data_IF_085429384208
#
_entry.id   IF_085429384208
#
_cell.length_a   1.000
_cell.length_b   1.000
_cell.length_c   1.000
_cell.angle_alpha   90.00
_cell.angle_beta   90.00
_cell.angle_gamma   90.00
#
_symmetry.space_group_name_H-M   'P 1'
#
loop_
_entity.id
_entity.type
_entity.pdbx_description
1 polymer ?
#
# COMPACT_ATOMS: atom_id res chain seq x y z
N UNK A 1 -2.02 13.84 -17.67
CA UNK A 1 -2.97 12.47 -17.73
C UNK A 1 -4.00 12.47 -17.10
N UNK A 2 -5.09 12.04 -17.07
CA UNK A 2 -5.96 12.33 -16.40
C UNK A 2 -7.40 11.04 -16.51
N UNK A 3 -7.47 10.46 -15.44
CA UNK A 3 -7.93 9.23 -15.21
C UNK A 3 -9.92 9.55 -15.06
N UNK A 4 -10.86 8.87 -15.60
CA UNK A 4 -12.44 9.21 -15.30
C UNK A 4 -13.03 7.97 -14.78
N UNK A 5 -13.14 7.90 -13.64
CA UNK A 5 -14.33 7.15 -13.09
C UNK A 5 -15.52 7.42 -13.03
N UNK A 6 -16.43 6.31 -13.36
CA UNK A 6 -17.78 6.52 -13.38
C UNK A 6 -18.60 6.02 -12.74
N UNK A 7 -18.81 6.97 -11.70
CA UNK A 7 -19.89 6.29 -10.48
C UNK A 7 -20.99 6.01 -10.48
N UNK A 8 -21.99 5.11 -9.31
CA UNK A 8 -23.50 5.71 -9.55
C UNK A 8 -23.65 6.83 -8.29
N UNK A 9 -24.92 6.99 -8.91
CA UNK A 9 -25.41 8.09 -7.67
C UNK A 9 -24.94 7.84 -5.90
N UNK A 10 -25.25 6.60 -5.47
CA UNK A 10 -24.86 5.92 -4.76
C UNK A 10 -22.84 5.76 -4.32
N UNK A 11 -21.97 5.45 -5.17
CA UNK A 11 -20.43 5.69 -4.69
C UNK A 11 -20.42 6.95 -4.47
N UNK A 12 -21.24 7.91 -5.30
CA UNK A 12 -20.74 9.34 -5.42
C UNK A 12 -21.13 9.90 -3.89
N UNK A 13 -22.13 9.50 -3.69
CA UNK A 13 -22.81 10.05 -2.19
C UNK A 13 -21.79 9.53 -1.25
N UNK A 14 -21.55 8.39 -1.12
CA UNK A 14 -20.38 7.35 -0.27
C UNK A 14 -18.74 8.04 -0.35
N UNK A 15 -18.29 8.17 -1.42
CA UNK A 15 -17.17 9.08 -1.35
C UNK A 15 -16.59 10.71 -0.92
N UNK A 16 -18.21 11.52 -1.23
CA UNK A 16 -18.49 13.00 -0.62
C UNK A 16 -18.42 13.12 0.73
N UNK A 17 -19.27 11.72 1.31
CA UNK A 17 -19.49 11.71 2.75
C UNK A 17 -18.06 11.66 3.31
N UNK A 18 -17.23 10.18 2.91
CA UNK A 18 -15.71 10.03 3.10
C UNK A 18 -14.56 11.79 3.47
N UNK A 19 -15.16 12.01 1.90
CA UNK A 19 -13.95 13.11 1.67
C UNK A 19 -14.75 14.23 3.07
N UNK A 20 -15.84 14.41 3.09
CA UNK A 20 -16.05 15.17 4.21
C UNK A 20 -15.82 15.13 5.44
N UNK A 21 -15.88 13.40 5.76
CA UNK A 21 -15.41 13.82 7.44
C UNK A 21 -14.07 13.43 7.43
N UNK A 22 -13.40 13.31 6.31
CA UNK A 22 -11.68 13.94 6.47
C UNK A 22 -11.31 14.70 6.31
N UNK A 23 -12.27 16.09 5.68
CA UNK A 23 -11.43 17.72 5.25
C UNK A 23 -10.46 17.41 3.87
N UNK A 24 -11.41 16.27 3.30
CA UNK A 24 -10.16 16.07 1.94
C UNK A 24 -11.35 16.42 0.59
N UNK A 25 -10.71 17.03 -0.37
CA UNK A 25 -11.45 16.37 -2.00
C UNK A 25 -11.65 14.77 -1.74
N UNK A 26 -13.00 14.56 -3.10
CA UNK A 26 -12.89 13.36 -3.26
C UNK A 26 -11.81 12.57 -4.24
N UNK A 27 -11.31 13.26 -5.33
CA UNK A 27 -10.04 13.23 -6.04
C UNK A 27 -9.12 13.13 -4.97
N UNK A 28 -8.79 13.83 -3.74
CA UNK A 28 -7.33 13.35 -3.10
C UNK A 28 -7.63 12.53 -2.27
N UNK A 29 -8.72 11.92 -1.43
CA UNK A 29 -9.15 10.90 -1.26
C UNK A 29 -8.48 9.58 -1.88
N UNK A 30 -9.64 9.55 -3.27
CA UNK A 30 -9.16 8.77 -4.39
C UNK A 30 -8.09 7.95 -4.65
N UNK A 31 -7.10 9.10 -4.81
CA UNK A 31 -5.10 9.03 -5.35
C UNK A 31 -4.65 8.32 -4.13
N UNK A 32 -4.87 9.23 -2.90
CA UNK A 32 -4.34 8.45 -1.84
C UNK A 32 -4.79 7.00 -1.64
N UNK A 33 -6.10 6.71 -1.36
CA UNK A 33 -6.46 5.53 -1.12
C UNK A 33 -5.77 4.34 -2.24
N UNK A 34 -5.97 4.76 -3.88
CA UNK A 34 -5.66 4.40 -4.68
C UNK A 34 -4.21 3.58 -4.55
N UNK A 35 -2.99 4.73 -4.55
CA UNK A 35 -1.44 4.39 -4.11
C UNK A 35 -1.65 3.53 -2.91
N UNK A 36 -2.17 3.92 -1.85
CA UNK A 36 -1.83 2.70 -0.59
C UNK A 36 -2.44 1.60 -0.77
N UNK A 37 -3.41 0.76 -1.62
CA UNK A 37 -3.83 -0.15 -1.67
C UNK A 37 -2.64 -0.91 -2.97
N UNK A 38 -1.95 0.00 -3.93
CA UNK A 38 -0.96 -0.72 -4.78
C UNK A 38 0.28 -1.21 -3.62
N UNK A 39 0.77 0.16 -2.99
CA UNK A 39 1.75 -0.03 -1.90
C UNK A 39 1.58 -1.50 -0.85
N UNK A 40 0.59 -1.68 -0.02
CA UNK A 40 -0.31 -2.84 0.57
C UNK A 40 0.41 -3.85 -0.10
N UNK A 41 -0.53 -4.22 -1.73
CA UNK A 41 -0.59 -5.18 -2.18
C UNK A 41 1.11 -5.27 -2.55
N UNK A 42 2.35 -4.32 -3.18
CA UNK A 42 3.26 -4.89 -3.43
C UNK A 42 4.02 -5.25 -1.60
N UNK A 43 4.04 -4.53 -0.55
CA UNK A 43 4.51 -4.87 0.60
C UNK A 43 4.30 -6.17 1.27
N UNK A 44 2.83 -6.68 0.95
CA UNK A 44 2.41 -8.22 1.33
C UNK A 44 3.19 -8.94 0.12
N UNK A 45 3.36 -8.65 -1.18
CA UNK A 45 4.29 -9.50 -1.99
C UNK A 45 5.85 -9.77 -1.47
N UNK A 46 6.31 -8.49 -0.98
CA UNK A 46 7.54 -8.75 -0.73
C UNK A 46 7.90 -9.77 0.47
N UNK A 47 6.78 -9.39 1.17
CA UNK A 47 7.10 -9.75 3.09
C UNK A 47 6.54 -10.82 3.14
N UNK A 48 6.00 -12.21 1.81
CA UNK A 48 5.68 -13.36 1.59
C UNK A 48 6.83 -13.64 1.05
N UNK A 49 7.71 -13.23 -0.04
CA UNK A 49 8.64 -13.77 -0.80
C UNK A 49 10.03 -13.75 0.59
N UNK A 50 10.05 -12.86 1.45
CA UNK A 50 10.86 -12.78 2.09
C UNK A 50 11.01 -13.91 3.49
N UNK A 51 9.75 -13.99 3.81
CA UNK A 51 9.06 -15.33 4.55
C UNK A 51 9.63 -16.46 3.62
N UNK A 52 9.19 -16.53 3.11
CA UNK A 52 9.51 -17.79 1.63
C UNK A 52 11.06 -18.27 2.26
N UNK A 53 11.85 -17.11 1.87
CA UNK A 53 13.24 -17.71 1.56
C UNK A 53 13.83 -17.85 2.97
N UNK A 54 12.97 -17.51 4.32
CA UNK A 54 13.67 -17.34 5.72
C UNK A 54 13.04 -19.00 5.84
N UNK A 55 12.39 -19.64 5.61
CA UNK A 55 11.73 -20.65 5.31
C UNK A 55 12.26 -21.71 5.26
N UNK A 56 12.64 -21.57 3.74
CA UNK A 56 13.60 -21.86 3.18
C UNK A 56 15.22 -22.58 3.60
N UNK A 57 15.83 -21.56 4.29
CA UNK A 57 16.60 -21.03 4.75
C UNK A 57 16.72 -22.10 6.36
N UNK A 58 15.92 -22.67 6.54
CA UNK A 58 15.87 -23.32 7.71
C UNK A 58 15.70 -22.41 8.80
N UNK A 59 14.86 -20.92 8.92
CA UNK A 59 14.53 -20.57 9.55
C UNK A 59 15.78 -19.97 10.81
N UNK A 60 17.08 -19.60 9.61
CA UNK A 60 18.65 -18.96 10.48
C UNK A 60 18.49 -17.72 10.03
N UNK A 61 18.83 -16.88 11.16
CA UNK A 61 18.37 -15.85 11.21
C UNK A 61 19.88 -15.01 10.65
N UNK A 62 20.42 -13.75 10.50
CA UNK A 62 21.34 -12.90 9.90
C UNK A 62 21.60 -11.90 10.88
N UNK A 63 22.76 -11.49 11.02
CA UNK A 63 22.67 -10.21 12.29
C UNK A 63 21.81 -8.91 11.28
N UNK A 64 21.70 -8.05 12.15
CA UNK A 64 20.92 -6.56 11.62
C UNK A 64 21.87 -6.11 11.10
N UNK A 65 23.26 -5.71 10.64
CA UNK A 65 24.56 -4.98 10.79
C UNK A 65 24.53 -5.48 9.19
N UNK A 66 24.09 -7.10 8.70
CA UNK A 66 24.18 -7.20 7.15
C UNK A 66 22.92 -6.48 6.61
N UNK A 67 21.47 -6.35 7.03
CA UNK A 67 20.45 -5.68 6.30
C UNK A 67 21.31 -4.12 6.51
N UNK A 68 21.24 -3.63 7.23
CA UNK A 68 22.00 -2.04 7.40
C UNK A 68 22.74 -1.60 6.45
N UNK A 69 23.65 -2.76 5.59
CA UNK A 69 24.92 -2.23 5.03
C UNK A 69 24.10 -2.16 3.36
N UNK A 70 22.99 -3.53 3.55
CA UNK A 70 22.40 -3.78 2.05
C UNK A 70 21.40 -2.40 2.07
N UNK A 71 20.88 -1.48 2.81
CA UNK A 71 20.03 -0.52 2.79
C UNK A 71 21.17 0.75 2.95
N UNK A 72 22.69 0.83 2.76
CA UNK A 72 23.16 1.93 3.09
C UNK A 72 23.22 2.84 4.09
N UNK A 73 22.25 2.23 5.38
CA UNK A 73 22.19 3.15 6.40
C UNK A 73 23.34 2.75 7.49
#
# INVERSE_FOLDING_TARGET
MAVIVELTGEEERLAQSYAKIHGTSVEEAMKRNFFEMIEDEYDAAVADAAYEEYVKSGKKSRPIEELWEELGL
#
